data_IF_318609755708
#
_entry.id   IF_318609755708
#
_cell.length_a   1.000
_cell.length_b   1.000
_cell.length_c   1.000
_cell.angle_alpha   90.00
_cell.angle_beta   90.00
_cell.angle_gamma   90.00
#
_symmetry.space_group_name_H-M   'P 1'
#
loop_
_entity.id
_entity.type
_entity.pdbx_description
1 polymer ?
#
# COMPACT_ATOMS: atom_id res chain seq x y z
N UNK A 1 22.36 4.35 15.60
CA UNK A 1 21.40 3.88 16.05
C UNK A 1 21.31 2.09 15.54
N UNK A 2 21.60 1.44 16.58
CA UNK A 2 21.41 -0.35 16.05
C UNK A 2 19.88 -0.79 15.98
N UNK A 3 19.59 -1.31 14.32
CA UNK A 3 18.03 -1.57 14.14
C UNK A 3 17.60 -2.37 14.87
N UNK A 4 16.80 -2.75 15.60
CA UNK A 4 15.66 -3.54 16.10
C UNK A 4 15.97 -5.08 15.71
N UNK A 5 15.90 -5.92 16.62
CA UNK A 5 15.74 -7.42 16.19
C UNK A 5 14.64 -8.11 15.58
N UNK A 6 14.10 -7.61 14.50
CA UNK A 6 12.39 -8.04 14.00
C UNK A 6 12.62 -9.82 13.68
N UNK A 7 11.35 -10.45 13.72
CA UNK A 7 11.31 -11.36 13.50
C UNK A 7 10.31 -12.18 13.16
N UNK A 8 9.80 -11.12 12.99
CA UNK A 8 7.96 -11.81 12.24
C UNK A 8 8.13 -11.92 10.65
N UNK A 9 6.83 -11.93 10.17
CA UNK A 9 6.69 -12.21 8.96
C UNK A 9 7.28 -11.33 7.69
N UNK A 10 7.31 -9.95 7.94
CA UNK A 10 7.91 -8.75 7.33
C UNK A 10 9.58 -8.34 8.53
N UNK A 11 9.42 -8.79 8.64
CA UNK A 11 11.34 -8.05 9.45
C UNK A 11 12.34 -7.92 8.97
N UNK A 12 12.29 -8.10 7.24
CA UNK A 12 12.95 -7.77 6.39
C UNK A 12 12.77 -6.43 6.11
N UNK A 13 11.63 -6.30 5.71
CA UNK A 13 10.82 -4.69 5.65
C UNK A 13 11.46 -3.53 6.58
N UNK A 14 10.88 -3.85 8.18
CA UNK A 14 10.38 -3.62 9.47
C UNK A 14 12.23 -2.84 9.16
N UNK A 15 13.04 -4.24 9.05
CA UNK A 15 14.73 -3.41 9.09
C UNK A 15 15.05 -2.85 8.16
N UNK A 16 14.71 -2.84 6.52
CA UNK A 16 14.67 -1.98 6.01
C UNK A 16 14.29 -0.80 6.03
N UNK A 17 12.80 -0.47 6.10
CA UNK A 17 12.14 0.90 6.72
C UNK A 17 12.66 1.55 7.65
N UNK A 18 13.28 0.99 8.67
CA UNK A 18 13.34 1.54 10.39
C UNK A 18 14.97 2.33 9.77
N UNK A 19 15.93 1.37 9.01
CA UNK A 19 17.09 2.22 8.50
C UNK A 19 17.02 3.11 7.00
N UNK A 20 15.92 3.36 6.65
CA UNK A 20 15.85 4.18 5.75
C UNK A 20 15.17 5.51 6.79
N UNK A 21 14.14 5.35 7.46
CA UNK A 21 13.65 6.43 8.36
C UNK A 21 14.57 7.55 8.40
N UNK A 22 14.01 8.58 8.20
CA UNK A 22 14.30 10.02 8.65
C UNK A 22 13.79 10.45 9.85
N UNK A 23 12.93 10.35 10.10
CA UNK A 23 11.58 10.53 11.27
C UNK A 23 11.85 9.66 13.02
N UNK A 24 12.33 10.28 13.51
CA UNK A 24 12.48 9.96 14.61
C UNK A 24 11.25 8.74 15.16
N UNK A 25 9.61 9.49 14.76
CA UNK A 25 8.50 8.91 14.82
C UNK A 25 8.32 8.17 14.07
N UNK A 26 8.90 7.61 12.95
CA UNK A 26 8.57 6.59 11.97
C UNK A 26 9.37 5.22 12.43
N UNK A 27 10.86 6.38 13.01
CA UNK A 27 11.43 4.36 13.61
C UNK A 27 10.90 4.30 14.79
N UNK A 28 10.43 5.46 16.11
CA UNK A 28 9.39 5.06 17.40
C UNK A 28 8.75 3.78 16.98
N UNK A 29 7.64 4.18 15.75
CA UNK A 29 6.62 3.42 15.54
C UNK A 29 6.93 2.06 14.68
N UNK A 30 8.36 1.63 14.28
CA UNK A 30 8.55 0.73 14.07
C UNK A 30 9.49 -0.31 14.83
N UNK A 31 9.56 0.01 16.07
CA UNK A 31 10.73 -0.54 16.83
C UNK A 31 10.12 -1.55 17.86
N UNK A 32 8.84 -2.24 17.99
CA UNK A 32 8.32 -3.50 18.12
C UNK A 32 7.37 -3.92 17.07
N UNK A 33 7.76 -3.94 15.84
CA UNK A 33 7.14 -5.04 14.74
C UNK A 33 5.62 -4.84 14.28
N UNK A 34 5.06 -3.96 15.08
CA UNK A 34 3.28 -3.95 15.38
C UNK A 34 3.34 -2.42 15.07
N UNK A 35 1.99 -2.11 14.08
CA UNK A 35 1.77 -0.96 13.56
C UNK A 35 0.21 -0.76 14.58
N UNK A 36 0.40 0.35 15.79
CA UNK A 36 -0.62 0.28 16.27
C UNK A 36 -1.63 0.85 15.84
N UNK A 37 -3.17 1.34 16.04
CA UNK A 37 -3.92 2.42 15.80
C UNK A 37 -3.37 3.67 15.83
N UNK A 38 -2.62 3.98 17.25
CA UNK A 38 -2.28 5.05 17.74
C UNK A 38 -1.03 6.06 17.23
N UNK A 39 -0.41 5.21 16.48
CA UNK A 39 0.84 5.20 15.58
C UNK A 39 0.62 5.70 14.53
N UNK A 40 -0.72 5.02 13.80
CA UNK A 40 -0.90 5.27 13.06
C UNK A 40 -2.05 6.46 12.63
N UNK A 41 -2.98 7.10 13.54
CA UNK A 41 -3.56 7.89 13.66
C UNK A 41 -2.84 9.59 13.98
N UNK A 42 -1.34 9.12 14.96
CA UNK A 42 -0.62 9.89 14.87
C UNK A 42 0.02 10.69 12.92
N UNK A 43 0.30 8.97 12.65
CA UNK A 43 1.13 9.57 11.02
C UNK A 43 -0.46 10.14 10.57
N UNK A 44 -1.59 9.68 10.28
CA UNK A 44 -2.89 10.12 9.67
C UNK A 44 -3.08 12.30 9.86
N UNK A 45 -2.29 12.07 11.11
CA UNK A 45 -2.91 13.55 11.57
C UNK A 45 -1.52 14.32 11.03
N UNK A 46 -0.20 13.79 11.53
CA UNK A 46 0.74 14.49 10.25
C UNK A 46 0.59 14.84 8.96
N UNK A 47 0.07 13.88 8.24
CA UNK A 47 -0.28 13.61 7.03
C UNK A 47 -1.05 15.04 6.85
N UNK A 48 -2.45 14.65 7.39
CA UNK A 48 -3.33 15.75 7.24
C UNK A 48 -2.83 17.05 7.50
N UNK A 49 -1.58 17.74 8.71
CA UNK A 49 -1.47 18.77 8.98
C UNK A 49 -0.58 19.06 7.74
N UNK A 50 0.72 18.19 7.28
CA UNK A 50 1.30 18.68 6.01
C UNK A 50 0.51 18.94 4.75
N UNK A 51 -0.68 18.39 4.32
CA UNK A 51 -1.15 18.75 3.46
C UNK A 51 -2.15 20.21 3.36
N UNK A 52 -2.52 20.21 4.49
CA UNK A 52 -3.35 21.62 5.13
C UNK A 52 -2.30 22.69 5.50
N UNK A 53 -1.12 22.74 5.46
CA UNK A 53 -0.34 23.96 4.95
C UNK A 53 0.13 23.61 3.70
N UNK A 54 -0.09 22.92 2.65
CA UNK A 54 0.13 23.63 1.60
C UNK A 54 -1.42 24.01 0.75
N UNK A 55 -1.82 24.13 1.71
CA UNK A 55 -3.47 24.59 1.32
C UNK A 55 -4.61 23.09 0.68
N UNK A 56 -3.83 21.98 0.45
CA UNK A 56 -4.66 20.50 0.21
C UNK A 56 -5.37 19.84 1.34
N UNK A 57 -6.94 19.62 1.05
CA UNK A 57 -7.73 19.45 1.93
C UNK A 57 -7.46 17.37 1.65
N UNK A 58 -7.33 16.88 2.89
CA UNK A 58 -7.29 15.28 3.03
C UNK A 58 -8.73 14.93 3.46
N UNK A 59 -9.37 14.14 2.56
CA UNK A 59 -10.33 13.54 2.51
C UNK A 59 -10.48 12.25 3.18
N UNK A 60 -9.52 11.92 3.18
CA UNK A 60 -9.39 10.30 4.09
C UNK A 60 -8.21 9.14 3.38
N UNK A 61 -8.26 8.22 4.42
CA UNK A 61 -8.03 7.00 3.34
C UNK A 61 -9.13 6.30 3.15
N UNK A 62 -8.80 5.00 2.27
CA UNK A 62 -9.84 4.60 1.36
C UNK A 62 -9.01 3.11 1.28
N UNK A 63 -10.20 2.06 0.03
CA UNK A 63 -8.99 1.13 -0.16
C UNK A 63 -7.88 0.61 -0.96
N UNK A 64 -7.83 2.06 -1.79
CA UNK A 64 -7.33 2.72 -3.20
C UNK A 64 -6.09 3.42 -2.52
N UNK A 65 -6.41 3.73 -1.05
CA UNK A 65 -4.94 4.53 -0.85
C UNK A 65 -5.25 5.85 0.26
N UNK A 66 -5.46 7.02 -0.65
CA UNK A 66 -5.94 8.41 -0.16
C UNK A 66 -6.57 9.50 -1.00
N UNK A 67 -7.32 10.09 -0.44
CA UNK A 67 -8.11 10.95 -1.15
C UNK A 67 -7.36 12.54 -1.01
N UNK A 68 -7.60 13.43 -1.60
CA UNK A 68 -7.26 14.70 -1.23
C UNK A 68 -7.68 16.03 -2.87
N UNK A 69 -7.83 16.93 -1.77
CA UNK A 69 -8.12 18.03 -3.08
C UNK A 69 -7.19 18.41 -3.56
N UNK A 70 -6.98 19.39 -5.37
CA UNK A 70 -5.91 19.44 -5.94
C UNK A 70 -5.13 20.76 -5.26
N UNK A 71 -3.70 21.09 -5.16
CA UNK A 71 -3.25 21.92 -5.14
C UNK A 71 -3.69 23.17 -5.45
N UNK A 72 -3.86 24.72 -4.31
CA UNK A 72 -4.10 25.58 -5.11
C UNK A 72 -3.06 26.53 -6.11
N UNK A 73 -3.65 26.90 -6.91
CA UNK A 73 -2.78 28.15 -8.06
C UNK A 73 -1.98 27.17 -8.77
N UNK A 74 -2.27 26.09 -9.35
CA UNK A 74 -1.51 25.42 -10.60
C UNK A 74 -0.42 24.49 -9.87
N UNK A 75 -0.02 24.50 -8.24
CA UNK A 75 0.82 23.72 -7.82
C UNK A 75 0.75 22.34 -8.40
N UNK A 76 2.16 21.45 -8.41
CA UNK A 76 2.12 20.49 -8.54
C UNK A 76 1.61 19.35 -7.31
N UNK A 77 -0.06 18.91 -7.56
CA UNK A 77 -0.43 18.04 -5.98
C UNK A 77 0.37 16.81 -5.92
N UNK A 78 0.60 15.98 -7.15
CA UNK A 78 1.50 15.30 -6.84
C UNK A 78 2.89 14.74 -6.08
N UNK A 79 3.90 15.94 -6.22
CA UNK A 79 4.95 16.28 -5.73
C UNK A 79 4.52 16.74 -4.30
N UNK A 80 3.63 17.44 -4.00
CA UNK A 80 3.30 18.07 -2.87
C UNK A 80 2.87 16.73 -2.30
N UNK A 81 2.13 16.16 -2.03
CA UNK A 81 1.37 14.72 -1.40
C UNK A 81 2.29 14.25 -1.23
N UNK A 82 3.93 13.81 -2.11
CA UNK A 82 3.75 13.05 -2.30
C UNK A 82 5.55 13.12 -1.39
N UNK A 83 5.50 14.61 -0.93
CA UNK A 83 6.72 15.18 -0.33
C UNK A 83 5.73 14.86 1.14
N UNK A 84 4.69 15.32 1.61
CA UNK A 84 4.17 15.09 2.73
C UNK A 84 3.72 13.60 3.20
N UNK A 85 3.74 12.92 2.18
CA UNK A 85 3.56 11.11 2.75
C UNK A 85 4.92 10.70 3.03
N UNK A 86 6.05 10.98 2.45
CA UNK A 86 7.36 11.31 2.80
C UNK A 86 7.18 11.69 4.26
N UNK A 87 7.08 13.04 4.31
CA UNK A 87 7.45 13.83 5.77
C UNK A 87 6.90 13.14 7.45
N UNK A 88 5.26 12.73 6.97
CA UNK A 88 4.54 12.46 7.56
C UNK A 88 4.50 10.83 8.33
N UNK A 89 5.25 10.11 7.34
CA UNK A 89 5.60 8.49 7.48
C UNK A 89 4.80 7.90 6.97
N UNK A 90 3.53 8.64 6.11
CA UNK A 90 2.78 7.33 5.38
C UNK A 90 3.42 6.04 4.29
N UNK A 91 4.52 6.91 3.74
CA UNK A 91 5.27 6.00 2.46
C UNK A 91 6.07 4.85 3.85
N UNK A 92 6.00 5.23 4.83
CA UNK A 92 6.58 3.73 5.95
C UNK A 92 5.55 3.02 6.94
N UNK A 93 5.02 3.56 7.80
CA UNK A 93 3.83 3.16 8.63
C UNK A 93 2.78 2.70 7.75
N UNK A 94 1.86 3.56 7.23
CA UNK A 94 0.74 3.69 6.26
C UNK A 94 0.92 2.17 5.29
N UNK A 95 2.21 2.38 4.55
CA UNK A 95 2.01 1.18 3.88
C UNK A 95 2.46 -0.50 4.29
N UNK A 96 3.20 0.13 5.20
CA UNK A 96 3.25 -1.55 5.88
C UNK A 96 2.34 -2.17 6.71
N UNK A 97 1.74 -0.97 7.52
CA UNK A 97 0.01 -1.28 8.07
C UNK A 97 -0.73 -1.80 7.15
N UNK A 98 -1.13 -1.10 5.83
CA UNK A 98 -1.96 -1.47 4.83
C UNK A 98 -1.47 -3.23 4.18
N UNK A 99 -0.65 -3.04 3.80
CA UNK A 99 0.10 -4.58 2.89
C UNK A 99 0.02 -5.79 4.42
N UNK A 100 0.60 -5.56 5.81
CA UNK A 100 0.07 -6.55 6.57
C UNK A 100 -1.23 -7.00 7.14
N UNK A 101 -2.12 -5.69 6.77
CA UNK A 101 -3.64 -6.27 7.02
C UNK A 101 -4.21 -6.80 5.96
N UNK A 102 -3.75 -6.82 4.57
CA UNK A 102 -4.35 -7.43 3.25
C UNK A 102 -3.35 -9.26 3.21
N UNK A 103 -2.53 -9.05 4.06
CA UNK A 103 -1.26 -10.27 4.24
C UNK A 103 -0.13 -10.57 5.09
N UNK A 104 -0.85 -10.77 6.30
CA UNK A 104 -0.66 -10.39 7.72
C UNK A 104 0.89 -11.81 7.74
N UNK A 105 0.16 -13.39 7.07
CA UNK A 105 1.52 -13.69 7.04
C UNK A 105 2.65 -13.86 6.00
N UNK A 106 2.69 -12.60 5.02
CA UNK A 106 3.66 -12.31 4.31
C UNK A 106 3.39 -13.55 2.70
N UNK A 107 2.22 -13.63 2.59
CA UNK A 107 2.26 -14.61 1.69
C UNK A 107 2.51 -14.35 0.61
N UNK A 108 3.32 -15.27 -0.84
CA UNK A 108 3.08 -14.84 -1.76
C UNK A 108 1.94 -14.18 -2.95
N UNK A 109 2.22 -12.55 -3.04
CA UNK A 109 1.02 -12.25 -3.64
C UNK A 109 0.48 -12.48 -4.55
N UNK A 110 1.99 -12.29 -6.02
CA UNK A 110 1.35 -12.80 -7.14
C UNK A 110 0.63 -14.28 -7.25
N UNK A 111 1.05 -15.42 -6.80
CA UNK A 111 0.80 -16.84 -6.22
C UNK A 111 -0.67 -16.14 -6.08
N UNK A 112 -1.10 -15.36 -4.88
CA UNK A 112 -2.58 -15.49 -4.46
C UNK A 112 -3.58 -14.48 -5.51
N UNK A 113 -2.94 -13.60 -6.01
CA UNK A 113 -3.86 -12.86 -7.56
C UNK A 113 -4.05 -13.79 -8.32
N UNK A 114 -3.20 -14.66 -8.84
CA UNK A 114 -3.73 -15.62 -9.56
C UNK A 114 -4.47 -16.63 -9.47
N UNK A 115 -4.34 -16.90 -8.03
CA UNK A 115 -5.29 -17.70 -7.41
C UNK A 115 -7.01 -17.00 -7.53
N UNK A 116 -7.03 -15.78 -7.28
CA UNK A 116 -8.19 -14.99 -7.08
C UNK A 116 -8.72 -14.62 -8.72
N UNK A 117 -7.73 -14.47 -9.80
CA UNK A 117 -8.29 -14.14 -11.17
C UNK A 117 -9.17 -14.99 -11.63
N UNK A 118 -7.98 -16.51 -11.42
CA UNK A 118 -8.74 -17.71 -11.69
C UNK A 118 -9.87 -18.07 -11.40
N UNK A 119 -9.88 -17.85 -10.24
CA UNK A 119 -11.39 -17.81 -9.00
C UNK A 119 -12.82 -16.83 -10.29
N UNK A 120 -12.38 -15.78 -10.05
CA UNK A 120 -13.06 -15.02 -11.14
C UNK A 120 -13.46 -15.46 -13.10
N UNK A 121 -12.92 -16.18 -13.33
CA UNK A 121 -13.00 -16.95 -14.40
C UNK A 121 -12.40 -16.01 -15.38
N UNK A 122 -11.73 -14.61 -14.84
CA UNK A 122 -11.16 -14.04 -16.40
C UNK A 122 -9.59 -14.48 -16.62
N UNK A 123 -9.23 -15.12 -15.95
CA UNK A 123 -8.04 -15.72 -16.75
C UNK A 123 -8.46 -17.54 -17.02
N UNK A 124 -7.32 -17.99 -17.85
CA UNK A 124 -7.33 -19.49 -17.73
C UNK A 124 -6.81 -20.35 -16.76
N UNK A 125 -7.30 -21.32 -16.06
CA UNK A 125 -7.33 -22.20 -15.00
C UNK A 125 -5.59 -22.84 -14.60
N UNK A 126 -5.06 -22.49 -15.51
CA UNK A 126 -3.77 -22.95 -15.22
C UNK A 126 -2.46 -21.78 -15.44
N UNK A 127 -2.92 -20.76 -15.05
CA UNK A 127 -2.80 -19.22 -14.69
C UNK A 127 -2.17 -18.85 -13.41
N UNK A 128 -0.45 -18.76 -13.26
CA UNK A 128 -0.14 -18.66 -11.84
C UNK A 128 0.47 -17.53 -11.63
N UNK A 129 1.49 -17.64 -10.57
CA UNK A 129 2.50 -16.33 -9.99
C UNK A 129 3.02 -15.76 -11.39
N UNK A 130 4.12 -17.01 -11.91
CA UNK A 130 4.81 -16.36 -12.97
C UNK A 130 4.01 -15.47 -14.44
N UNK A 131 2.75 -16.37 -14.32
CA UNK A 131 2.08 -15.54 -15.47
C UNK A 131 1.45 -14.22 -15.49
N UNK A 132 1.19 -13.72 -13.46
CA UNK A 132 0.57 -12.37 -13.43
C UNK A 132 1.81 -11.71 -12.94
N UNK A 133 3.55 -11.92 -12.83
CA UNK A 133 4.15 -11.30 -12.91
C UNK A 133 4.50 -10.86 -14.69
N UNK A 134 4.82 -11.46 -15.47
CA UNK A 134 4.69 -11.38 -16.75
C UNK A 134 3.37 -10.94 -17.37
N UNK A 135 2.57 -10.18 -16.75
CA UNK A 135 1.85 -10.07 -17.35
C UNK A 135 1.33 -8.26 -16.56
N UNK A 136 1.85 -8.25 -15.63
CA UNK A 136 1.95 -7.00 -14.73
C UNK A 136 3.51 -6.38 -15.32
N UNK A 137 4.60 -6.73 -15.81
CA UNK A 137 5.33 -6.15 -16.77
C UNK A 137 4.66 -5.77 -17.66
N UNK A 138 3.61 -6.36 -18.29
CA UNK A 138 3.31 -6.14 -20.06
C UNK A 138 1.97 -6.04 -19.95
N UNK A 139 1.00 -7.33 -19.99
CA UNK A 139 -0.66 -6.66 -20.84
C UNK A 139 -1.65 -5.27 -19.45
N UNK A 140 -1.21 -5.93 -18.56
CA UNK A 140 -1.72 -4.83 -17.39
C UNK A 140 -0.77 -3.83 -17.09
N UNK A 141 0.02 -3.47 -17.97
CA UNK A 141 0.75 -2.26 -17.70
C UNK A 141 0.08 -1.05 -18.18
N UNK A 142 -0.57 -1.21 -19.36
CA UNK A 142 -1.59 -0.52 -20.38
C UNK A 142 -3.07 -1.05 -20.15
N UNK A 143 -3.95 -0.03 -19.47
CA UNK A 143 -5.40 -0.39 -18.83
C UNK A 143 -6.37 -0.72 -20.47
N UNK A 144 -5.65 -0.15 -21.61
CA UNK A 144 -6.22 -0.14 -22.81
C UNK A 144 -5.99 -1.92 -23.73
N UNK A 145 -5.05 -2.91 -22.92
CA UNK A 145 -5.27 -4.09 -23.04
C UNK A 145 -5.72 -5.08 -23.04
N UNK A 146 -6.60 -4.73 -21.42
CA UNK A 146 -7.45 -5.34 -20.80
C UNK A 146 -9.07 -5.42 -20.91
N UNK A 147 -9.77 -6.21 -21.11
CA UNK A 147 -11.37 -6.36 -21.05
C UNK A 147 -11.83 -5.15 -19.18
N UNK A 148 -13.10 -4.85 -19.06
CA UNK A 148 -13.51 -4.35 -18.40
C UNK A 148 -13.71 -5.34 -17.44
N UNK A 149 -14.05 -6.29 -17.58
CA UNK A 149 -14.04 -7.39 -16.31
C UNK A 149 -12.88 -7.83 -15.58
N UNK A 150 -11.54 -7.66 -16.67
CA UNK A 150 -10.58 -7.85 -16.06
C UNK A 150 -9.74 -6.88 -15.01
N UNK A 151 -10.34 -5.76 -15.38
CA UNK A 151 -10.10 -4.61 -14.52
C UNK A 151 -10.62 -4.37 -13.08
N UNK A 152 -12.31 -5.18 -13.56
CA UNK A 152 -12.95 -5.05 -12.43
C UNK A 152 -12.46 -6.46 -11.56
N UNK A 153 -12.12 -7.30 -11.63
CA UNK A 153 -11.34 -8.54 -11.08
C UNK A 153 -10.17 -7.99 -9.99
N UNK A 154 -9.28 -7.25 -11.19
CA UNK A 154 -7.88 -6.43 -10.33
C UNK A 154 -8.33 -6.09 -9.34
N UNK A 155 -9.02 -4.86 -9.24
CA UNK A 155 -9.60 -4.26 -8.24
C UNK A 155 -10.13 -5.04 -6.98
N UNK A 156 -10.83 -5.79 -7.32
CA UNK A 156 -11.43 -6.47 -6.43
C UNK A 156 -10.24 -7.13 -5.85
N UNK A 157 -9.32 -8.35 -6.28
CA UNK A 157 -8.88 -9.10 -5.54
C UNK A 157 -7.25 -8.47 -5.05
N UNK A 158 -6.75 -7.29 -5.72
CA UNK A 158 -5.64 -6.27 -4.82
C UNK A 158 -6.08 -5.91 -3.64
N UNK A 159 -7.55 -5.53 -3.30
CA UNK A 159 -8.53 -5.35 -2.01
C UNK A 159 -8.53 -6.78 -1.05
N UNK A 160 -8.76 -8.06 -1.41
CA UNK A 160 -8.51 -8.59 -0.82
C UNK A 160 -7.75 -10.52 -1.53
N UNK A 161 -6.63 -10.34 -1.46
CA UNK A 161 -6.08 -10.79 -2.65
C UNK A 161 -6.16 -12.74 -2.05
N UNK A 162 -6.32 -12.52 -0.61
CA UNK A 162 -6.02 -13.49 0.12
C UNK A 162 -7.57 -13.92 0.66
N UNK A 163 -8.56 -13.59 0.30
CA UNK A 163 -10.11 -13.23 0.55
C UNK A 163 -10.36 -13.73 2.56
N UNK A 164 -9.48 -12.88 3.07
CA UNK A 164 -9.37 -12.99 4.76
C UNK A 164 -10.12 -11.39 4.88
N UNK A 165 -10.53 -11.22 4.23
CA UNK A 165 -11.08 -9.64 4.56
C UNK A 165 -12.62 -9.95 4.12
N UNK A 166 -13.11 -10.62 3.15
CA UNK A 166 -14.47 -11.11 3.02
C UNK A 166 -15.17 -9.97 1.85
N UNK A 167 -14.41 -9.44 1.16
CA UNK A 167 -14.89 -8.07 0.00
C UNK A 167 -15.14 -8.84 -1.27
N UNK A 168 -15.14 -9.96 -1.64
CA UNK A 168 -15.59 -11.05 -2.55
C UNK A 168 -16.79 -10.69 -2.84
#
# INVERSE_FOLDING_TARGET
MDVPDFSGPYAAEFAETYRSASSDFVRSALEDEQISDAEFAEMTERFRQCLADEGIEFMGFDGDGYQTSLAPHGGDTHEIVSGCATESGQDAIGMLRDIMTVNPEHRDIPAAMAECLVGEGVVSPGYGADDYDADMAGRFADPANISQELKDALISCSRDPLGILGEK
#
